data_IF_711751640388
#
_entry.id   IF_711751640388
#
_cell.length_a   1.000
_cell.length_b   1.000
_cell.length_c   1.000
_cell.angle_alpha   90.00
_cell.angle_beta   90.00
_cell.angle_gamma   90.00
#
_symmetry.space_group_name_H-M   'P 1'
#
loop_
_entity.id
_entity.type
_entity.pdbx_description
1 polymer ?
#
# COMPACT_ATOMS: atom_id res chain seq x y z
N UNK A 1 -15.73 -3.12 -14.59
CA UNK A 1 -14.11 -2.48 -13.77
C UNK A 1 -13.61 -2.52 -14.03
N UNK A 2 -12.72 -2.05 -13.78
CA UNK A 2 -11.34 -1.56 -14.07
C UNK A 2 -10.35 -2.22 -12.80
N UNK A 3 -9.66 -2.56 -12.82
CA UNK A 3 -8.82 -3.48 -11.99
C UNK A 3 -7.98 -2.03 -11.08
N UNK A 4 -8.15 -1.42 -10.27
CA UNK A 4 -7.47 -0.74 -9.49
C UNK A 4 -5.84 -1.04 -9.12
N UNK A 5 -5.27 0.15 -9.83
CA UNK A 5 -3.78 -0.63 -9.90
C UNK A 5 -2.59 0.84 -9.28
N UNK A 6 -1.71 0.40 -8.97
CA UNK A 6 -0.59 1.88 -8.48
C UNK A 6 -0.53 2.59 -9.51
N UNK A 7 -0.66 3.81 -9.80
CA UNK A 7 -0.09 4.77 -11.15
C UNK A 7 1.16 5.43 -10.70
N UNK A 8 1.34 5.73 -9.68
CA UNK A 8 2.56 6.64 -9.63
C UNK A 8 4.05 5.61 -9.48
N UNK A 9 5.05 6.22 -10.27
CA UNK A 9 6.40 5.47 -10.26
C UNK A 9 7.02 5.64 -8.86
N UNK A 10 6.93 6.55 -8.21
CA UNK A 10 7.52 7.28 -6.96
C UNK A 10 6.77 6.76 -6.03
N UNK A 11 7.29 6.46 -4.63
CA UNK A 11 8.76 5.29 -4.29
C UNK A 11 7.74 3.89 -5.14
N UNK A 12 8.83 3.25 -5.87
CA UNK A 12 8.93 2.53 -6.64
C UNK A 12 8.55 0.95 -5.54
N UNK A 13 8.79 -0.12 -6.29
CA UNK A 13 8.91 -1.53 -5.15
C UNK A 13 10.35 -1.73 -3.50
N UNK A 14 11.34 -1.34 -4.55
CA UNK A 14 12.22 -1.68 -3.20
C UNK A 14 12.64 -0.41 -2.24
N UNK A 15 12.11 0.76 -2.93
CA UNK A 15 12.22 2.11 -1.77
C UNK A 15 11.14 1.40 -0.67
N UNK A 16 9.55 1.37 -0.84
CA UNK A 16 8.72 0.86 -0.15
C UNK A 16 9.27 -0.62 0.76
N UNK A 17 9.82 -1.44 0.18
CA UNK A 17 10.49 -2.53 1.13
C UNK A 17 11.45 -2.07 2.27
N UNK A 18 12.59 -0.98 1.76
CA UNK A 18 13.22 -0.51 2.42
C UNK A 18 12.29 0.46 3.66
N UNK A 19 11.02 1.24 3.43
CA UNK A 19 10.38 1.99 4.14
C UNK A 19 9.89 1.17 5.48
N UNK A 20 8.90 -0.03 4.83
CA UNK A 20 8.25 -1.52 5.56
C UNK A 20 9.37 -2.01 6.47
N UNK A 21 10.82 -2.06 6.32
CA UNK A 21 11.78 -2.78 7.09
C UNK A 21 12.10 -1.17 8.03
N UNK A 22 12.20 -0.86 7.73
CA UNK A 22 12.55 0.41 8.76
C UNK A 22 11.40 1.15 9.42
N UNK A 23 10.33 0.91 9.29
CA UNK A 23 9.53 2.05 10.23
C UNK A 23 8.95 1.08 10.93
N UNK A 24 8.67 1.95 12.63
CA UNK A 24 8.27 1.45 13.72
C UNK A 24 6.66 1.26 13.78
N UNK A 25 6.33 2.36 13.30
CA UNK A 25 5.04 2.59 13.79
C UNK A 25 3.88 1.39 12.62
N UNK A 26 3.06 0.81 13.56
CA UNK A 26 2.63 -0.79 13.27
C UNK A 26 1.33 -0.67 11.89
N UNK A 27 0.96 0.93 12.15
CA UNK A 27 0.10 0.88 11.12
C UNK A 27 0.16 1.61 9.93
N UNK A 28 2.03 2.13 9.77
CA UNK A 28 2.47 2.63 8.82
C UNK A 28 3.44 1.75 7.90
N UNK A 29 3.61 0.79 8.88
CA UNK A 29 4.41 -0.38 8.16
C UNK A 29 3.92 -1.37 7.38
N UNK A 30 2.23 -1.86 7.95
CA UNK A 30 1.08 -2.53 7.56
C UNK A 30 1.37 -1.50 6.08
N UNK A 31 0.91 -0.43 6.13
CA UNK A 31 0.49 0.37 4.62
C UNK A 31 1.42 0.23 3.67
N UNK A 32 2.46 0.49 3.82
CA UNK A 32 4.17 0.10 3.10
C UNK A 32 3.65 -1.62 3.09
N UNK A 33 3.61 -1.91 3.86
CA UNK A 33 3.58 -3.96 3.02
C UNK A 33 2.65 -3.81 2.07
N UNK A 34 1.52 -3.26 2.22
CA UNK A 34 0.10 -3.29 1.27
C UNK A 34 0.75 -2.72 -0.46
N UNK A 35 1.23 -2.23 -0.05
CA UNK A 35 2.00 -1.07 -1.54
C UNK A 35 2.95 -1.96 -2.25
N UNK A 36 3.88 -2.43 -2.05
CA UNK A 36 4.83 -3.21 -2.63
C UNK A 36 4.09 -4.41 -2.90
N UNK A 37 3.07 -5.15 -1.80
CA UNK A 37 2.99 -6.30 -2.37
C UNK A 37 1.52 -5.88 -3.63
N UNK A 38 1.10 -4.83 -3.63
CA UNK A 38 0.36 -4.23 -4.96
C UNK A 38 1.04 -3.62 -5.86
N UNK A 39 2.09 -3.70 -6.02
CA UNK A 39 3.09 -3.75 -7.40
C UNK A 39 3.59 -4.81 -7.84
N UNK A 40 3.96 -6.09 -7.18
CA UNK A 40 3.67 -7.49 -7.31
C UNK A 40 2.72 -7.86 -7.60
N UNK A 41 1.47 -8.08 -7.19
CA UNK A 41 0.49 -9.01 -7.05
C UNK A 41 -0.62 -8.40 -8.28
N UNK A 42 -0.52 -6.82 -8.28
CA UNK A 42 -1.85 -6.35 -8.94
C UNK A 42 -3.07 -6.35 -8.73
N UNK A 43 -3.90 -7.24 -7.44
CA UNK A 43 -4.58 -7.53 -7.13
C UNK A 43 -5.01 -7.37 -5.53
N UNK A 44 -6.28 -6.40 -5.30
CA UNK A 44 -6.15 -5.72 -4.14
C UNK A 44 -7.01 -7.36 -3.34
N UNK A 45 -7.60 -8.13 -3.63
CA UNK A 45 -8.18 -9.43 -3.20
C UNK A 45 -6.78 -10.43 -2.43
N UNK A 46 -6.16 -10.30 -3.06
CA UNK A 46 -4.54 -11.29 -3.19
C UNK A 46 -4.09 -10.47 -2.25
N UNK A 47 -3.60 -9.44 -1.91
CA UNK A 47 -3.21 -8.58 -0.90
C UNK A 47 -3.58 -8.32 0.24
N UNK A 48 -4.77 -8.33 0.29
CA UNK A 48 -6.06 -8.58 1.43
C UNK A 48 -5.77 -9.75 2.08
N UNK A 49 -6.05 -10.79 1.28
CA UNK A 49 -5.67 -12.17 1.49
C UNK A 49 -4.22 -12.65 2.56
N UNK A 50 -3.24 -12.09 1.93
CA UNK A 50 -1.81 -12.18 2.20
C UNK A 50 -1.08 -10.95 3.59
N UNK A 51 -2.05 -10.21 3.69
CA UNK A 51 -1.74 -9.23 5.17
C UNK A 51 -2.65 -9.47 5.94
N UNK A 52 -3.57 -10.05 5.74
CA UNK A 52 -5.03 -10.57 6.71
C UNK A 52 -5.94 -9.18 6.90
N UNK A 53 -6.60 -8.21 5.71
CA UNK A 53 -6.95 -7.22 5.75
C UNK A 53 -8.29 -7.12 5.12
N UNK A 54 -8.85 -6.39 4.52
CA UNK A 54 -10.13 -6.41 4.18
C UNK A 54 -9.85 -5.88 2.50
N UNK A 55 -10.48 -6.38 1.80
CA UNK A 55 -10.37 -5.86 0.13
C UNK A 55 -10.39 -4.24 0.30
N UNK A 56 -11.51 -3.88 0.57
CA UNK A 56 -11.94 -2.16 0.76
C UNK A 56 -10.81 -1.77 1.26
N UNK A 57 -9.96 -1.89 2.30
CA UNK A 57 -8.94 -1.23 3.21
C UNK A 57 -7.50 -1.19 2.21
N UNK A 58 -7.58 -1.82 1.12
CA UNK A 58 -6.70 -1.97 0.04
C UNK A 58 -6.51 -1.10 -0.82
N UNK A 59 -8.16 -0.97 -1.21
CA UNK A 59 -8.48 -0.13 -1.96
C UNK A 59 -8.16 1.34 -1.43
N UNK A 60 -8.46 1.35 -0.68
CA UNK A 60 -8.77 2.88 0.17
C UNK A 60 -6.96 3.21 -0.31
N UNK A 61 -5.99 2.24 0.90
CA UNK A 61 -4.69 2.79 0.42
C UNK A 61 -4.12 3.08 -0.73
N UNK A 62 -4.69 1.94 -1.68
CA UNK A 62 -3.95 2.29 -2.82
C UNK A 62 -4.16 3.61 -3.57
N UNK A 63 -5.89 4.36 -3.37
CA UNK A 63 -6.27 5.17 -3.71
C UNK A 63 -5.48 6.34 -3.12
N UNK A 64 -5.45 6.56 -1.83
CA UNK A 64 -4.96 7.59 -1.09
C UNK A 64 -3.61 7.68 -1.54
N UNK A 65 -2.79 6.54 -1.67
CA UNK A 65 -1.37 6.48 -2.70
C UNK A 65 -1.25 7.34 -3.53
N UNK A 66 -2.24 6.87 -4.31
CA UNK A 66 -2.42 7.78 -6.09
C UNK A 66 -2.39 9.04 -5.82
N UNK A 67 -3.52 9.41 -5.05
CA UNK A 67 -3.85 10.67 -4.93
C UNK A 67 -2.81 11.81 -4.34
N UNK A 68 -2.18 11.20 -3.23
CA UNK A 68 -1.40 11.75 -1.57
C UNK A 68 0.30 11.53 -1.99
N UNK A 69 0.57 10.28 -2.07
CA UNK A 69 1.93 9.62 -2.00
C UNK A 69 1.46 9.08 -0.69
N UNK A 70 3.17 8.90 -0.41
CA UNK A 70 3.28 8.63 1.08
C UNK A 70 2.93 9.47 2.49
N UNK A 71 2.32 10.64 2.10
CA UNK A 71 2.01 11.97 2.76
C UNK A 71 0.76 11.24 3.23
N UNK A 72 -0.51 11.14 2.15
CA UNK A 72 -1.63 10.32 2.55
C UNK A 72 -1.76 8.89 3.40
N UNK A 73 -0.82 8.20 3.00
CA UNK A 73 -0.18 7.42 3.92
C UNK A 73 -0.27 7.34 5.51
N UNK A 74 0.27 8.52 6.10
CA UNK A 74 0.32 8.67 7.78
C UNK A 74 -1.13 8.90 7.97
N UNK A 75 -1.42 7.91 9.18
CA UNK A 75 -2.45 7.29 9.90
C UNK A 75 -2.94 8.80 10.79
N UNK A 76 -3.87 9.47 10.46
CA UNK A 76 -4.77 10.58 11.69
C UNK A 76 -4.72 10.00 12.74
N UNK A 77 -4.19 10.78 13.37
CA UNK A 77 -3.81 10.18 15.78
C UNK A 77 -5.04 10.18 15.39
#
# INVERSE_FOLDING_TARGET
MRKLQITRSSPDHDNLVKLYKKERNQKLKERYHALFLMLEFKNCTTVAELIKTSRKTIQTWVKLFNEEGLEGMVPNT
#
